data_IF_027075771694
#
_entry.id   IF_027075771694
#
_cell.length_a   1.000
_cell.length_b   1.000
_cell.length_c   1.000
_cell.angle_alpha   90.00
_cell.angle_beta   90.00
_cell.angle_gamma   90.00
#
_symmetry.space_group_name_H-M   'P 1'
#
loop_
_entity.id
_entity.type
_entity.pdbx_description
1 polymer ?
#
# COMPACT_ATOMS: atom_id res chain seq x y z
N UNK A 1 -0.41 31.03 -30.16
CA UNK A 1 -0.67 30.90 -28.56
C UNK A 1 -1.76 29.79 -28.51
N UNK A 2 -2.06 28.31 -29.21
CA UNK A 2 -2.60 27.29 -28.74
C UNK A 2 -1.98 26.29 -27.94
N UNK A 3 -1.02 26.50 -27.55
CA UNK A 3 -0.37 25.86 -26.56
C UNK A 3 -0.44 25.63 -24.94
N UNK A 4 -0.31 26.89 -24.83
CA UNK A 4 -0.54 27.34 -23.19
C UNK A 4 -1.95 27.18 -22.99
N UNK A 5 -3.07 27.21 -23.95
CA UNK A 5 -5.12 26.35 -23.37
C UNK A 5 -4.65 24.55 -23.40
N UNK A 6 -4.12 24.57 -24.32
CA UNK A 6 -4.14 22.84 -23.93
C UNK A 6 -3.47 22.32 -23.31
N UNK A 7 -2.68 22.87 -22.09
CA UNK A 7 -2.00 22.29 -21.11
C UNK A 7 -2.66 22.59 -19.86
N UNK A 8 -3.75 23.79 -20.12
CA UNK A 8 -4.41 24.28 -18.81
C UNK A 8 -5.82 23.35 -18.57
N UNK A 9 -6.04 23.13 -19.89
CA UNK A 9 -7.51 22.07 -19.68
C UNK A 9 -6.67 20.67 -19.70
N UNK A 10 -5.43 20.31 -19.83
CA UNK A 10 -4.98 18.59 -19.40
C UNK A 10 -5.06 19.00 -18.17
N UNK A 11 -4.23 19.74 -17.17
CA UNK A 11 -4.17 20.34 -16.01
C UNK A 11 -5.46 20.13 -15.12
N UNK A 12 -6.98 20.52 -15.48
CA UNK A 12 -7.64 21.12 -15.10
C UNK A 12 -8.58 19.28 -15.39
N UNK A 13 -8.29 18.53 -16.26
CA UNK A 13 -9.16 17.38 -15.99
C UNK A 13 -8.19 16.46 -15.71
N UNK A 14 -6.46 16.57 -14.90
CA UNK A 14 -5.88 15.38 -14.32
C UNK A 14 -6.05 15.95 -12.91
N UNK A 15 -6.50 17.14 -12.61
CA UNK A 15 -7.03 17.71 -10.98
C UNK A 15 -8.03 16.97 -11.23
N UNK A 16 -9.26 17.55 -11.49
CA UNK A 16 -10.49 16.16 -11.92
C UNK A 16 -10.83 14.76 -11.20
N UNK A 17 -10.00 14.36 -12.17
CA UNK A 17 -9.41 13.04 -12.02
C UNK A 17 -9.18 12.66 -10.99
N UNK A 18 -7.65 13.34 -10.27
CA UNK A 18 -7.06 13.13 -9.17
C UNK A 18 -8.17 13.52 -7.79
N UNK A 19 -9.18 14.42 -7.92
CA UNK A 19 -10.25 14.76 -6.97
C UNK A 19 -11.17 13.76 -6.92
N UNK A 20 -12.07 13.03 -7.58
CA UNK A 20 -12.91 12.01 -8.00
C UNK A 20 -12.17 10.99 -7.21
N UNK A 21 -10.73 10.43 -7.41
CA UNK A 21 -9.72 9.45 -6.73
C UNK A 21 -9.69 9.45 -5.80
N UNK A 22 -9.46 10.44 -5.03
CA UNK A 22 -9.38 10.95 -3.08
C UNK A 22 -10.69 10.91 -2.63
N UNK A 23 -12.15 11.44 -3.13
CA UNK A 23 -13.10 11.39 -2.69
C UNK A 23 -13.62 9.74 -2.73
N UNK A 24 -12.87 8.70 -4.02
CA UNK A 24 -13.64 7.26 -4.03
C UNK A 24 -12.55 7.05 -2.71
N UNK A 25 -11.09 7.32 -2.23
CA UNK A 25 -10.69 6.60 -1.56
C UNK A 25 -11.01 6.85 0.11
N UNK A 26 -11.46 7.90 0.20
CA UNK A 26 -11.60 8.92 1.40
C UNK A 26 -13.23 8.08 1.63
N UNK A 27 -14.18 7.66 0.80
CA UNK A 27 -14.76 6.83 0.70
C UNK A 27 -14.72 5.33 1.45
N UNK A 28 -14.08 4.45 0.47
CA UNK A 28 -13.35 3.42 0.86
C UNK A 28 -12.25 3.26 2.32
N UNK A 29 -11.85 4.31 3.11
CA UNK A 29 -11.81 4.65 3.97
C UNK A 29 -12.55 4.40 5.42
N UNK A 30 -13.56 4.78 5.37
CA UNK A 30 -14.61 5.22 5.84
C UNK A 30 -15.73 3.66 6.03
N UNK A 31 -15.76 3.08 4.65
CA UNK A 31 -17.08 2.15 4.58
C UNK A 31 -16.74 1.03 3.66
N UNK A 32 -15.49 0.90 3.44
CA UNK A 32 -14.49 -0.22 2.87
C UNK A 32 -14.89 -0.07 1.03
N UNK A 33 -14.92 -0.78 0.10
CA UNK A 33 -15.04 -0.51 -1.34
C UNK A 33 -16.58 -0.73 -1.51
N UNK A 34 -17.05 -1.30 -0.56
CA UNK A 34 -18.60 -0.93 -0.69
C UNK A 34 -19.05 0.14 -0.80
N UNK A 35 -19.07 1.57 -0.08
CA UNK A 35 -18.94 2.62 -0.38
C UNK A 35 -18.91 3.23 -0.94
N UNK A 36 -17.65 2.44 -1.75
CA UNK A 36 -17.26 3.67 -3.30
C UNK A 36 -18.43 3.37 -4.35
N UNK A 37 -19.48 4.21 -4.04
CA UNK A 37 -20.58 4.02 -5.16
C UNK A 37 -20.60 5.60 -5.94
N UNK A 38 -20.83 5.72 -7.01
CA UNK A 38 -20.96 6.77 -8.29
C UNK A 38 -21.56 8.02 -7.58
N UNK A 39 -22.52 8.03 -6.86
CA UNK A 39 -23.08 8.68 -6.60
C UNK A 39 -23.20 9.68 -5.53
N UNK A 40 -22.52 8.59 -4.67
CA UNK A 40 -21.65 9.05 -2.77
C UNK A 40 -20.24 9.96 -3.34
N UNK A 41 -19.48 9.28 -4.25
CA UNK A 41 -18.08 9.78 -4.72
C UNK A 41 -18.23 11.24 -5.46
N UNK A 42 -19.47 11.36 -6.20
CA UNK A 42 -19.79 12.67 -6.99
C UNK A 42 -19.99 13.59 -5.74
N UNK A 43 -21.28 13.28 -5.31
CA UNK A 43 -21.41 14.20 -3.75
C UNK A 43 -20.25 14.56 -3.29
N UNK A 44 -19.18 14.30 -2.37
CA UNK A 44 -18.41 14.10 -1.88
C UNK A 44 -16.88 15.05 -2.85
N UNK A 45 -17.07 14.79 -3.98
CA UNK A 45 -16.00 15.53 -4.90
C UNK A 45 -16.72 16.90 -5.16
N UNK A 46 -17.96 17.35 -4.68
CA UNK A 46 -18.75 18.42 -5.42
C UNK A 46 -19.04 18.60 -6.29
N UNK A 47 -19.42 17.53 -7.41
CA UNK A 47 -19.57 17.25 -8.79
C UNK A 47 -21.08 16.33 -8.91
N UNK A 48 -21.45 16.64 -10.14
CA UNK A 48 -22.53 16.07 -10.93
C UNK A 48 -22.01 14.66 -10.94
N UNK A 49 -23.13 13.46 -10.93
CA UNK A 49 -22.77 12.27 -11.17
C UNK A 49 -22.35 12.10 -12.62
N UNK A 50 -23.10 12.59 -13.68
CA UNK A 50 -22.87 12.40 -14.67
C UNK A 50 -21.42 12.67 -15.20
N UNK A 51 -20.57 13.02 -14.17
CA UNK A 51 -19.30 14.29 -14.38
C UNK A 51 -18.43 12.81 -14.08
N UNK A 52 -18.71 12.33 -13.19
CA UNK A 52 -17.49 10.85 -13.11
C UNK A 52 -18.01 9.88 -13.72
N UNK A 53 -19.02 9.69 -14.08
CA UNK A 53 -19.20 9.08 -15.36
C UNK A 53 -18.22 9.10 -16.65
N UNK A 54 -18.32 10.08 -17.07
CA UNK A 54 -17.44 10.60 -18.22
C UNK A 54 -15.77 10.45 -18.05
N UNK A 55 -15.37 10.01 -16.63
CA UNK A 55 -13.72 9.15 -16.24
C UNK A 55 -14.27 8.18 -15.89
N UNK A 56 -14.85 7.67 -15.58
CA UNK A 56 -14.98 5.71 -15.14
C UNK A 56 -16.57 5.49 -15.39
N UNK A 57 -16.26 5.17 -16.41
CA UNK A 57 -17.68 4.43 -17.57
C UNK A 57 -18.77 3.69 -16.24
N UNK A 58 -18.11 2.91 -15.12
CA UNK A 58 -18.40 2.38 -14.24
C UNK A 58 -17.93 2.37 -12.84
N UNK A 59 -18.82 1.68 -11.65
CA UNK A 59 -18.40 1.47 -10.28
C UNK A 59 -16.70 0.76 -10.57
N UNK A 60 -16.69 -0.43 -11.46
CA UNK A 60 -15.59 -1.06 -11.19
C UNK A 60 -14.59 -0.35 -11.89
N UNK A 61 -14.42 0.48 -12.81
CA UNK A 61 -13.49 1.60 -13.73
C UNK A 61 -13.10 1.91 -12.14
N UNK A 62 -13.63 2.93 -11.65
CA UNK A 62 -13.63 4.02 -10.15
C UNK A 62 -12.78 3.00 -9.13
N UNK A 63 -13.45 1.65 -8.93
CA UNK A 63 -12.67 1.18 -7.80
C UNK A 63 -11.55 0.80 -7.97
N UNK A 64 -11.37 0.10 -9.72
CA UNK A 64 -10.01 -0.65 -9.95
C UNK A 64 -8.90 1.00 -9.85
N UNK A 65 -9.49 2.00 -10.37
CA UNK A 65 -8.23 3.25 -10.38
C UNK A 65 -8.06 3.01 -8.72
N UNK A 66 -8.96 3.22 -7.97
CA UNK A 66 -9.00 3.75 -6.22
C UNK A 66 -7.68 2.57 -6.16
N UNK A 67 -7.68 1.42 -6.31
CA UNK A 67 -6.98 0.28 -6.11
C UNK A 67 -5.63 0.16 -6.77
N UNK A 68 -5.35 1.31 -7.63
CA UNK A 68 -4.43 1.53 -8.78
C UNK A 68 -3.73 2.41 -7.88
N UNK A 69 -4.32 3.56 -7.46
CA UNK A 69 -4.14 4.95 -6.65
C UNK A 69 -3.44 4.43 -5.31
N UNK A 70 -3.63 3.41 -4.41
CA UNK A 70 -3.37 3.31 -3.29
C UNK A 70 -2.67 2.81 -3.49
N UNK A 71 -2.17 1.47 -4.71
CA UNK A 71 -0.97 0.50 -4.45
C UNK A 71 0.05 1.43 -5.15
N UNK A 72 0.08 2.54 -6.04
CA UNK A 72 1.05 3.53 -6.31
C UNK A 72 1.51 4.19 -4.75
N UNK A 73 0.85 4.54 -4.26
CA UNK A 73 1.21 5.59 -2.71
C UNK A 73 1.76 4.81 -2.02
N UNK A 74 1.59 3.53 -1.44
CA UNK A 74 1.98 2.33 -0.64
C UNK A 74 3.40 1.36 -1.17
N UNK A 75 3.39 1.63 -2.83
CA UNK A 75 4.99 1.21 -3.12
C UNK A 75 5.61 2.53 -3.16
N UNK A 76 5.43 3.39 -3.36
CA UNK A 76 6.10 4.93 -3.44
C UNK A 76 6.36 5.30 -2.10
N UNK A 77 5.83 5.01 -0.93
CA UNK A 77 6.38 4.84 0.63
C UNK A 77 7.03 4.11 0.77
N UNK A 78 6.81 2.60 0.25
CA UNK A 78 8.17 1.96 0.69
C UNK A 78 9.29 2.37 -0.05
N UNK A 79 9.61 2.75 -0.90
CA UNK A 79 11.09 3.25 -1.93
C UNK A 79 11.39 4.39 -1.29
N UNK A 80 10.35 4.97 -0.74
CA UNK A 80 11.02 6.65 -0.14
C UNK A 80 11.63 6.23 0.70
N UNK A 81 10.97 5.61 2.18
CA UNK A 81 11.48 4.82 3.38
C UNK A 81 12.87 4.11 3.47
N UNK A 82 13.08 3.52 2.33
CA UNK A 82 14.34 2.52 1.57
C UNK A 82 15.64 3.42 1.26
N UNK A 83 15.19 4.46 0.58
CA UNK A 83 15.96 5.29 -0.33
C UNK A 83 17.30 6.30 0.74
N UNK A 84 16.65 6.39 1.71
CA UNK A 84 17.08 7.24 3.08
C UNK A 84 17.54 6.50 3.89
N UNK A 85 17.70 5.36 3.53
CA UNK A 85 18.43 4.03 5.28
C UNK A 85 19.92 4.22 4.28
N UNK A 86 20.59 3.99 6.10
CA UNK A 86 21.96 4.21 5.88
C UNK A 86 22.67 2.87 5.10
N UNK A 87 21.69 1.99 4.39
CA UNK A 87 22.23 0.25 3.83
C UNK A 87 21.01 -0.80 4.10
N UNK A 88 21.30 -1.67 2.80
CA UNK A 88 19.99 -2.63 2.72
C UNK A 88 19.24 -3.15 3.40
N UNK A 89 20.17 -3.71 4.52
CA UNK A 89 19.10 -4.40 5.53
C UNK A 89 18.47 -3.05 6.40
N UNK A 90 18.86 -2.15 6.65
CA UNK A 90 18.16 -0.89 7.16
C UNK A 90 17.19 -0.64 6.07
N UNK A 91 17.26 -0.63 5.13
CA UNK A 91 16.05 -0.21 3.85
C UNK A 91 14.88 -1.16 3.75
N UNK A 92 15.14 -2.34 4.24
CA UNK A 92 14.44 -3.65 4.13
C UNK A 92 13.52 -3.36 5.28
N UNK A 93 14.51 -3.35 6.51
CA UNK A 93 13.72 -2.80 7.69
C UNK A 93 12.58 -1.43 7.43
N UNK A 94 13.01 -0.31 7.22
CA UNK A 94 12.36 0.33 6.77
C UNK A 94 11.45 0.58 6.13
N UNK A 95 11.12 -0.45 4.89
CA UNK A 95 9.79 -0.64 4.19
C UNK A 95 9.43 -1.39 4.52
N UNK A 96 9.39 -2.26 5.63
CA UNK A 96 8.65 -3.27 6.48
C UNK A 96 7.88 -2.63 7.36
N UNK A 97 8.79 -2.04 8.22
CA UNK A 97 8.15 -1.01 9.23
C UNK A 97 7.14 0.01 8.58
N UNK A 98 7.41 0.90 7.61
CA UNK A 98 6.64 1.83 6.52
C UNK A 98 5.69 1.19 6.36
N UNK A 99 5.32 0.09 5.69
CA UNK A 99 4.08 -0.90 5.08
C UNK A 99 3.54 -1.04 6.60
N UNK A 100 3.76 -1.74 7.56
CA UNK A 100 3.03 -1.99 8.40
C UNK A 100 2.46 -0.67 9.99
N UNK A 101 2.75 0.43 9.68
CA UNK A 101 2.99 1.16 9.70
C UNK A 101 1.48 2.23 9.38
N UNK A 102 1.55 2.04 8.09
CA UNK A 102 0.93 2.78 7.26
C UNK A 102 -0.79 1.93 7.22
N UNK A 103 -0.43 0.80 6.84
CA UNK A 103 -1.57 -0.26 7.46
C UNK A 103 -2.07 -0.50 8.61
N UNK A 104 -1.80 -0.28 9.45
CA UNK A 104 -2.56 -0.01 11.40
C UNK A 104 -3.10 1.29 11.38
N UNK A 105 -2.37 1.82 10.92
CA UNK A 105 -2.75 3.38 10.87
C UNK A 105 -4.22 3.89 9.54
N UNK A 106 -4.19 3.33 8.85
CA UNK A 106 -5.49 3.33 8.08
C UNK A 106 -6.18 1.90 7.92
N UNK A 107 -6.04 1.05 9.28
CA UNK A 107 -6.27 -0.29 8.79
C UNK A 107 -7.83 -0.73 7.86
N UNK A 108 -9.15 0.05 7.89
CA UNK A 108 -9.80 -0.50 7.21
C UNK A 108 -9.69 -0.22 5.87
N UNK A 109 -9.04 1.30 5.01
CA UNK A 109 -8.07 1.39 4.02
C UNK A 109 -7.45 0.21 3.76
N UNK A 110 -6.79 -0.31 3.85
CA UNK A 110 -5.69 -1.45 4.05
C UNK A 110 -6.19 -2.76 3.89
N UNK A 111 -7.08 -2.90 4.54
CA UNK A 111 -8.41 -4.35 4.50
C UNK A 111 -9.05 -3.86 3.37
N UNK A 112 -9.99 -2.85 2.67
CA UNK A 112 -10.68 -2.83 2.02
C UNK A 112 -10.00 -3.50 0.26
N UNK A 113 -8.77 -2.54 0.76
CA UNK A 113 -7.75 -2.95 -0.89
C UNK A 113 -6.86 -4.02 -1.25
N UNK A 114 -6.96 -4.63 0.00
CA UNK A 114 -5.67 -6.14 0.22
C UNK A 114 -6.51 -7.35 0.15
N UNK A 115 -7.87 -7.27 1.09
CA UNK A 115 -8.20 -8.33 2.18
C UNK A 115 -9.77 -8.15 1.68
N UNK A 116 -10.24 -7.45 1.83
CA UNK A 116 -11.86 -7.55 1.58
C UNK A 116 -12.53 -8.26 0.19
N UNK A 117 -13.46 -9.33 0.60
CA UNK A 117 -14.31 -9.77 -0.41
C UNK A 117 -14.74 -8.52 -1.42
N UNK A 118 -14.51 -9.19 -3.22
CA UNK A 118 -14.58 -8.22 -4.43
C UNK A 118 -15.12 -8.70 -5.11
N UNK A 119 -15.77 -8.08 -6.37
CA UNK A 119 -16.37 -8.65 -7.71
C UNK A 119 -15.14 -8.97 -8.20
N UNK A 120 -15.67 -10.28 -9.23
CA UNK A 120 -14.33 -11.09 -9.32
C UNK A 120 -13.65 -10.10 -11.06
N UNK A 121 -14.28 -8.90 -11.48
CA UNK A 121 -13.83 -8.01 -12.18
C UNK A 121 -12.30 -7.87 -11.36
N UNK A 122 -13.14 -7.45 -10.34
CA UNK A 122 -11.50 -6.41 -9.44
C UNK A 122 -10.73 -7.58 -8.85
N UNK A 123 -10.54 -8.99 -8.87
CA UNK A 123 -9.69 -9.46 -8.47
C UNK A 123 -8.04 -9.44 -8.88
N UNK A 124 -8.25 -9.10 -9.99
CA UNK A 124 -7.14 -9.20 -11.03
C UNK A 124 -5.92 -7.31 -10.63
N UNK A 125 -6.99 -6.77 -10.32
CA UNK A 125 -6.74 -5.14 -9.65
C UNK A 125 -5.77 -5.46 -8.15
N UNK A 126 -6.23 -6.01 -7.52
CA UNK A 126 -5.90 -6.48 -6.18
C UNK A 126 -4.74 -7.54 -6.22
N UNK A 127 -4.46 -8.47 -6.92
CA UNK A 127 -3.49 -9.36 -7.56
C UNK A 127 -2.31 -8.30 -7.88
N UNK A 128 -2.81 -7.37 -8.48
CA UNK A 128 -1.71 -6.67 -8.92
C UNK A 128 -1.26 -5.35 -7.88
N UNK A 129 -1.82 -5.24 -6.84
CA UNK A 129 -1.23 -4.75 -6.36
C UNK A 129 -0.37 -5.09 -4.74
N UNK A 130 -0.84 -6.65 -4.56
CA UNK A 130 -0.14 -7.51 -3.96
C UNK A 130 1.21 -8.20 -4.90
N UNK A 131 1.30 -8.42 -6.34
CA UNK A 131 2.48 -8.17 -6.99
C UNK A 131 3.21 -7.27 -6.98
N UNK A 132 3.04 -6.20 -6.82
CA UNK A 132 3.58 -4.45 -6.84
C UNK A 132 4.60 -4.33 -5.45
N UNK A 133 3.95 -5.07 -4.83
CA UNK A 133 4.34 -4.94 -3.06
C UNK A 133 5.34 -6.21 -3.10
N UNK A 134 4.97 -7.20 -3.42
CA UNK A 134 6.12 -8.59 -3.84
C UNK A 134 7.74 -8.03 -4.90
N UNK A 135 7.26 -7.10 -5.58
CA UNK A 135 8.22 -6.76 -6.55
C UNK A 135 9.03 -5.66 -5.70
N UNK A 136 8.72 -4.99 -4.85
CA UNK A 136 9.43 -3.82 -4.21
C UNK A 136 10.42 -4.80 -2.88
N UNK A 137 9.19 -6.03 -2.34
CA UNK A 137 10.18 -5.88 -1.42
C UNK A 137 11.34 -7.20 -2.22
N UNK A 138 11.22 -8.06 -3.10
CA UNK A 138 12.05 -8.93 -3.96
C UNK A 138 13.63 -7.80 -4.33
N UNK A 139 13.39 -6.79 -4.64
CA UNK A 139 14.23 -5.61 -5.43
C UNK A 139 14.99 -5.65 -3.70
N UNK A 140 14.59 -5.64 -2.98
CA UNK A 140 15.36 -4.91 -1.49
C UNK A 140 15.55 -6.13 -0.93
N UNK A 141 15.13 -7.71 -0.99
CA UNK A 141 15.99 -8.49 -0.48
C UNK A 141 16.62 -8.84 -0.98
N UNK A 142 16.86 -8.82 -3.13
CA UNK A 142 18.13 -9.20 -3.52
C UNK A 142 19.11 -8.43 -3.32
N UNK A 143 18.94 -6.78 -3.30
CA UNK A 143 20.18 -5.83 -2.86
C UNK A 143 20.41 -6.14 -1.86
N UNK A 144 19.87 -7.25 -0.51
CA UNK A 144 20.11 -7.39 0.91
C UNK A 144 21.04 -8.74 0.92
N UNK A 145 21.24 -8.71 -0.25
CA UNK A 145 21.70 -10.80 -0.37
C UNK A 145 23.14 -11.26 0.43
N UNK A 146 23.50 -10.14 0.10
CA UNK A 146 25.11 -10.14 0.49
C UNK A 146 25.06 -10.52 2.21
N UNK A 147 24.34 -10.01 2.55
CA UNK A 147 23.60 -9.98 4.14
C UNK A 147 22.75 -11.15 4.87
N UNK A 148 22.33 -11.87 4.00
CA UNK A 148 21.01 -12.68 4.03
C UNK A 148 21.94 -13.91 3.46
N UNK A 149 21.17 -14.99 3.93
CA UNK A 149 21.54 -16.48 3.26
C UNK A 149 20.83 -16.72 2.10
N UNK A 150 21.55 -17.35 1.20
CA UNK A 150 21.36 -17.76 0.07
C UNK A 150 19.46 -18.25 -0.37
N UNK A 151 19.13 -17.49 -0.64
CA UNK A 151 17.55 -17.38 -0.78
C UNK A 151 16.89 -16.79 -2.46
N UNK A 152 15.60 -17.80 -2.97
CA UNK A 152 14.39 -17.40 -3.85
C UNK A 152 14.51 -15.81 -3.14
N UNK A 153 14.65 -14.66 -3.82
CA UNK A 153 14.25 -13.10 -3.55
C UNK A 153 13.09 -13.13 -3.79
N UNK A 154 12.12 -13.83 -5.07
CA UNK A 154 10.47 -13.47 -5.17
C UNK A 154 9.89 -14.10 -4.28
N UNK A 155 10.11 -15.55 -4.16
CA UNK A 155 9.79 -16.80 -3.42
C UNK A 155 9.61 -15.81 -1.86
N UNK A 156 10.54 -15.50 -1.90
CA UNK A 156 10.50 -14.95 -0.12
C UNK A 156 9.96 -13.29 -0.11
N UNK A 157 9.89 -12.83 -1.14
CA UNK A 157 9.31 -11.60 -0.80
C UNK A 157 7.33 -11.75 -1.04
N UNK A 158 7.00 -12.92 -1.92
CA UNK A 158 5.94 -13.47 -1.70
C UNK A 158 5.32 -13.73 -0.20
N UNK A 159 6.22 -14.26 0.42
CA UNK A 159 6.30 -15.04 1.81
C UNK A 159 5.95 -14.25 2.71
N UNK A 160 6.85 -12.75 2.58
CA UNK A 160 6.69 -11.79 3.34
C UNK A 160 5.53 -11.05 3.36
N UNK A 161 5.11 -10.70 2.16
CA UNK A 161 3.98 -9.68 1.93
C UNK A 161 2.82 -10.67 2.41
N UNK A 162 2.79 -12.04 2.28
CA UNK A 162 1.75 -12.88 2.90
C UNK A 162 1.83 -12.96 4.14
N UNK A 163 2.65 -12.67 5.01
CA UNK A 163 3.05 -12.86 6.55
C UNK A 163 2.49 -11.27 6.78
N UNK A 164 3.04 -10.40 6.17
CA UNK A 164 2.47 -8.66 6.05
C UNK A 164 1.12 -8.42 6.34
N UNK A 165 0.17 -9.16 5.80
CA UNK A 165 -1.21 -8.69 5.35
C UNK A 165 -1.82 -9.90 6.43
N UNK A 166 -1.20 -10.84 6.38
CA UNK A 166 -2.28 -11.75 7.87
C UNK A 166 -2.05 -11.38 9.35
N UNK A 167 -0.75 -11.15 9.36
CA UNK A 167 -0.23 -10.23 10.72
C UNK A 167 -1.12 -8.53 11.08
N UNK A 168 -1.08 -8.13 10.23
CA UNK A 168 -1.79 -6.57 10.24
C UNK A 168 -3.30 -6.64 9.80
N UNK A 169 -3.81 -7.27 8.99
CA UNK A 169 -4.98 -6.93 8.42
C UNK A 169 -6.13 -8.11 8.26
N UNK A 170 -5.28 -9.22 7.85
CA UNK A 170 -6.49 -10.51 7.81
C UNK A 170 -6.97 -10.63 9.47
N UNK A 171 -7.40 -11.84 8.98
CA UNK A 171 -8.24 -12.85 9.34
C UNK A 171 -7.87 -13.19 11.09
N UNK A 172 -6.57 -13.61 11.23
CA UNK A 172 -5.89 -13.74 12.46
C UNK A 172 -5.27 -12.36 13.14
N UNK A 173 -5.07 -11.84 12.57
CA UNK A 173 -4.64 -9.86 12.92
C UNK A 173 -5.05 -10.00 14.53
N UNK A 174 -3.90 -9.92 15.14
CA UNK A 174 -4.18 -9.35 16.46
C UNK A 174 -5.49 -8.11 16.93
N UNK A 175 -5.71 -7.65 17.68
CA UNK A 175 -6.75 -6.36 17.83
C UNK A 175 -4.90 -5.20 18.24
N UNK A 176 -4.74 -4.34 17.70
CA UNK A 176 -4.07 -3.62 17.29
C UNK A 176 -4.42 -2.05 18.50
N UNK A 177 -5.36 -1.43 19.14
CA UNK A 177 -5.57 -0.65 20.09
C UNK A 177 -4.81 -0.30 20.87
N UNK A 178 -4.20 0.57 21.35
CA UNK A 178 -3.21 0.83 21.94
C UNK A 178 -2.12 0.32 21.68
N UNK A 179 -1.63 -0.94 20.90
CA UNK A 179 -0.47 -1.69 20.84
C UNK A 179 0.30 -1.76 19.22
N UNK A 180 -0.30 -0.39 18.64
CA UNK A 180 0.38 -0.36 17.14
C UNK A 180 1.79 -0.30 17.13
N UNK A 181 2.51 0.04 17.90
CA UNK A 181 4.05 0.55 17.95
C UNK A 181 5.13 -1.12 18.13
N UNK A 182 3.89 -1.76 19.16
CA UNK A 182 4.37 -3.16 19.36
C UNK A 182 4.40 -4.19 18.19
N UNK A 183 2.99 -3.85 17.97
CA UNK A 183 2.45 -5.32 16.43
C UNK A 183 3.56 -4.54 15.77
N UNK A 184 3.85 -3.07 14.95
CA UNK A 184 4.87 -3.20 13.92
C UNK A 184 6.62 -3.67 14.48
N UNK A 185 6.84 -3.27 15.18
CA UNK A 185 8.28 -3.80 16.09
C UNK A 185 8.43 -5.40 16.04
N UNK A 186 7.36 -6.21 16.84
CA UNK A 186 7.44 -7.31 16.79
C UNK A 186 7.06 -7.89 15.33
N UNK A 187 5.97 -7.63 14.49
CA UNK A 187 6.27 -7.88 13.15
C UNK A 187 7.20 -8.17 12.26
N UNK A 188 8.15 -6.52 12.16
CA UNK A 188 9.03 -6.80 11.86
C UNK A 188 10.16 -7.45 12.04
N UNK A 189 10.46 -7.90 13.35
CA UNK A 189 11.08 -8.68 13.95
C UNK A 189 11.37 -9.81 13.78
N UNK A 190 9.80 -10.80 13.22
CA UNK A 190 9.67 -11.84 12.90
C UNK A 190 10.08 -11.68 10.99
N UNK A 191 9.64 -10.61 10.58
CA UNK A 191 9.72 -10.43 9.28
C UNK A 191 11.69 -10.70 8.76
N UNK A 192 11.94 -10.08 9.47
CA UNK A 192 13.55 -9.92 8.97
C UNK A 192 14.52 -11.30 9.96
N UNK A 193 13.34 -12.07 10.56
CA UNK A 193 14.14 -13.56 11.30
C UNK A 193 14.17 -14.31 10.24
N UNK A 194 12.58 -14.10 9.44
CA UNK A 194 11.76 -15.15 8.40
C UNK A 194 13.18 -14.96 7.41
N UNK A 195 13.92 -13.81 7.23
CA UNK A 195 14.56 -13.25 6.12
C UNK A 195 15.77 -14.17 6.32
N UNK A 196 16.63 -14.57 7.71
CA UNK A 196 17.86 -15.00 7.94
C UNK A 196 19.00 -14.33 8.59
N UNK A 197 17.64 -13.14 9.32
CA UNK A 197 18.61 -11.94 9.73
C UNK A 197 18.95 -12.27 11.07
N UNK A 198 20.40 -12.07 11.48
CA UNK A 198 20.51 -12.96 12.90
C UNK A 198 19.71 -12.00 13.94
N UNK A 199 19.49 -12.25 15.04
CA UNK A 199 18.31 -11.80 16.23
C UNK A 199 18.68 -10.90 16.51
N UNK A 200 20.04 -10.59 16.94
CA UNK A 200 21.01 -9.29 17.76
C UNK A 200 21.05 -8.44 16.70
N UNK A 201 21.08 -8.55 15.53
CA UNK A 201 21.05 -7.74 13.82
C UNK A 201 19.64 -6.89 13.77
N UNK A 202 18.48 -7.78 13.69
CA UNK A 202 17.28 -7.71 13.69
C UNK A 202 16.69 -6.63 14.75
N UNK A 203 17.15 -7.07 15.95
CA UNK A 203 16.64 -6.06 17.12
C UNK A 203 17.37 -4.58 17.20
N UNK A 204 18.58 -4.47 16.33
CA UNK A 204 19.29 -3.32 16.71
C UNK A 204 18.46 -2.40 15.06
N UNK A 205 18.17 -3.26 13.72
CA UNK A 205 17.67 -2.56 13.05
C UNK A 205 15.61 -1.97 12.89
N UNK A 206 15.36 -3.12 14.27
CA UNK A 206 13.81 -2.56 14.76
C UNK A 206 13.95 -1.21 15.10
N UNK A 207 15.01 -1.23 16.01
CA UNK A 207 15.16 0.04 17.05
C UNK A 207 15.87 1.31 16.28
N UNK A 208 16.84 1.30 15.57
CA UNK A 208 17.01 2.53 14.78
C UNK A 208 16.06 2.96 13.45
N UNK A 209 15.27 2.09 13.65
CA UNK A 209 14.58 2.45 11.92
C UNK A 209 13.02 3.08 12.98
N UNK A 210 12.97 2.88 14.26
CA UNK A 210 11.59 3.27 14.84
C UNK A 210 12.20 4.49 15.73
N UNK A 211 13.16 4.69 16.00
CA UNK A 211 13.83 6.43 16.65
C UNK A 211 13.89 7.21 15.16
N UNK A 212 13.59 7.04 13.76
CA UNK A 212 13.64 8.25 12.54
C UNK A 212 12.38 8.71 12.84
#
# INVERSE_FOLDING_TARGET
MPYRRTENVARRLAARHAAIIAAARDAASEGGMAAVQIAAVAQRAGIAAGTVYRYFPGKTDLVAAVLAEISERETGALRRSADVAPGPLSALSAAIMTFATRALRHRRLAYAAIAEPVEAELDAARLGFRKALAAEFATLIAAAGPHLPEQDAALSAAALVGLLIEGLIGPLAPDATGRERAIVQSLTLVALRALGVADARARGLVVMTDNR
#
